data_IF_211376805712
#
_entry.id   IF_211376805712
#
_cell.length_a   1.000
_cell.length_b   1.000
_cell.length_c   1.000
_cell.angle_alpha   90.00
_cell.angle_beta   90.00
_cell.angle_gamma   90.00
#
_symmetry.space_group_name_H-M   'P 1'
#
loop_
_entity.id
_entity.type
_entity.pdbx_description
1 polymer ?
#
# COMPACT_ATOMS: atom_id res chain seq x y z
N UNK A 1 18.19 -10.11 27.35
CA UNK A 1 16.73 -9.22 26.91
C UNK A 1 15.95 -9.27 25.51
N UNK A 2 15.82 -10.86 25.53
CA UNK A 2 15.56 -11.03 24.20
C UNK A 2 13.78 -10.21 23.81
N UNK A 3 12.86 -10.10 25.05
CA UNK A 3 11.83 -9.21 24.69
C UNK A 3 11.82 -8.07 23.75
N UNK A 4 13.32 -7.37 23.15
CA UNK A 4 13.37 -6.36 22.77
C UNK A 4 13.16 -6.91 21.37
N UNK A 5 13.76 -7.87 20.71
CA UNK A 5 13.58 -8.46 19.41
C UNK A 5 11.99 -8.86 19.32
N UNK A 6 11.14 -9.36 20.64
CA UNK A 6 10.18 -9.75 20.62
C UNK A 6 8.77 -8.53 20.66
N UNK A 7 9.53 -7.45 21.16
CA UNK A 7 8.65 -6.19 20.58
C UNK A 7 8.88 -5.39 19.50
N UNK A 8 9.41 -5.33 18.80
CA UNK A 8 9.76 -5.44 17.57
C UNK A 8 8.99 -5.62 16.57
N UNK A 9 8.82 -7.23 16.82
CA UNK A 9 8.08 -7.97 15.81
C UNK A 9 6.92 -7.53 15.66
N UNK A 10 6.00 -6.88 17.23
CA UNK A 10 4.99 -6.59 17.57
C UNK A 10 4.78 -4.99 17.00
N UNK A 11 5.24 -4.57 16.83
CA UNK A 11 5.35 -3.02 16.39
C UNK A 11 5.25 -3.17 14.72
N UNK A 12 4.06 -2.71 14.20
CA UNK A 12 3.44 -2.55 12.42
C UNK A 12 4.00 -0.85 12.37
N UNK A 13 4.60 -0.99 11.33
CA UNK A 13 5.24 0.52 11.38
C UNK A 13 3.76 1.51 10.97
N UNK A 14 3.20 2.40 11.17
CA UNK A 14 2.20 3.11 10.62
C UNK A 14 2.89 4.48 11.28
N UNK A 15 3.00 5.08 9.88
CA UNK A 15 3.51 6.34 9.51
C UNK A 15 2.26 8.09 9.31
N UNK A 16 2.82 8.72 10.18
CA UNK A 16 1.80 9.61 10.67
C UNK A 16 1.58 10.70 9.56
N UNK A 17 2.64 10.43 8.69
CA UNK A 17 2.83 11.55 7.33
C UNK A 17 1.66 10.97 6.35
N UNK A 18 1.54 9.70 5.89
CA UNK A 18 0.75 8.84 5.24
C UNK A 18 -0.42 9.10 5.59
N UNK A 19 -1.30 8.58 4.11
CA UNK A 19 -2.99 8.30 4.95
C UNK A 19 -2.91 7.02 4.13
N UNK A 20 -4.25 5.93 4.93
CA UNK A 20 -4.36 4.76 4.44
C UNK A 20 -5.79 4.50 3.98
N UNK A 21 -6.47 3.37 3.84
CA UNK A 21 -7.16 2.94 3.30
C UNK A 21 -7.71 1.33 4.69
N UNK A 22 -8.91 1.43 4.15
CA UNK A 22 -9.40 0.03 5.12
C UNK A 22 -9.31 -1.09 4.22
N UNK A 23 -8.53 -1.50 3.48
CA UNK A 23 -7.98 -2.31 2.59
C UNK A 23 -6.49 -2.63 2.98
N UNK A 24 -6.15 -1.26 3.98
CA UNK A 24 -4.47 -1.61 4.25
C UNK A 24 -3.82 -1.36 3.00
N UNK A 25 -4.09 -0.25 2.02
CA UNK A 25 -3.15 0.45 1.26
C UNK A 25 -2.69 1.91 1.81
N UNK A 26 -1.83 2.29 1.60
CA UNK A 26 -1.32 3.49 2.43
C UNK A 26 -1.01 4.49 0.99
N UNK A 27 -0.78 5.73 1.14
CA UNK A 27 -0.87 6.46 0.30
C UNK A 27 -0.11 8.38 0.50
N UNK A 28 1.15 8.31 -0.11
CA UNK A 28 1.93 9.64 0.19
C UNK A 28 1.55 10.33 -0.69
N UNK A 29 0.99 11.85 -0.65
CA UNK A 29 0.28 12.55 -1.65
C UNK A 29 1.49 13.65 -1.63
N UNK A 30 1.55 14.09 -2.90
CA UNK A 30 2.43 15.03 -3.51
C UNK A 30 1.89 16.26 -4.26
N UNK A 31 1.08 17.25 -4.19
CA UNK A 31 0.83 17.82 -5.26
C UNK A 31 -0.44 16.68 -5.51
N UNK A 32 -0.21 16.63 -7.20
CA UNK A 32 -2.06 15.98 -7.73
C UNK A 32 -1.34 14.69 -7.46
N UNK A 33 -0.01 14.67 -7.89
CA UNK A 33 0.34 12.84 -7.44
C UNK A 33 0.58 12.49 -6.01
N UNK A 34 0.16 10.72 -6.57
CA UNK A 34 0.38 9.73 -4.99
C UNK A 34 1.03 8.47 -5.26
N UNK A 35 1.79 8.16 -4.15
CA UNK A 35 2.58 6.85 -4.36
C UNK A 35 1.87 6.09 -3.64
N UNK A 36 1.73 4.85 -3.79
CA UNK A 36 0.65 3.98 -3.11
C UNK A 36 1.18 2.45 -3.09
N UNK A 37 1.12 1.61 -1.77
CA UNK A 37 1.64 0.64 -1.68
C UNK A 37 0.69 -0.32 -0.82
N UNK A 38 1.07 -0.98 -0.03
CA UNK A 38 0.25 -2.04 1.30
C UNK A 38 1.19 -1.78 2.81
N UNK A 39 0.30 -1.46 3.26
CA UNK A 39 1.07 -1.19 4.55
C UNK A 39 1.63 -2.11 5.41
N UNK A 40 2.57 -1.90 6.22
CA UNK A 40 3.26 -3.18 7.03
C UNK A 40 1.90 -4.44 7.80
N UNK A 41 1.37 -3.75 8.06
CA UNK A 41 0.35 -4.58 8.49
C UNK A 41 -0.16 -5.51 7.29
N UNK A 42 -0.48 -5.43 6.19
CA UNK A 42 -0.94 -5.89 4.99
C UNK A 42 0.25 -7.23 4.73
N UNK A 43 1.46 -6.34 4.56
CA UNK A 43 2.30 -7.70 4.18
C UNK A 43 2.64 -8.75 4.98
N UNK A 44 2.52 -8.15 6.44
CA UNK A 44 2.64 -9.47 7.27
C UNK A 44 1.77 -10.50 7.39
N UNK A 45 0.22 -9.90 7.26
CA UNK A 45 -1.17 -10.92 6.87
C UNK A 45 -0.66 -12.02 5.78
N UNK A 46 -0.24 -10.95 4.57
CA UNK A 46 -0.21 -11.74 3.27
C UNK A 46 1.23 -12.85 3.50
N UNK A 47 2.07 -12.58 4.79
CA UNK A 47 3.48 -13.64 3.99
C UNK A 47 4.31 -12.80 2.82
N UNK A 48 5.31 -14.04 2.58
CA UNK A 48 6.10 -13.53 1.40
C UNK A 48 5.13 -13.33 0.16
N UNK A 49 5.60 -12.11 -0.22
CA UNK A 49 5.30 -11.62 -1.86
C UNK A 49 6.16 -12.27 -2.82
N UNK A 50 5.62 -13.17 -3.71
CA UNK A 50 6.54 -13.60 -4.71
C UNK A 50 5.74 -12.89 -6.14
N UNK A 51 4.57 -12.57 -6.40
CA UNK A 51 4.90 -11.63 -7.81
C UNK A 51 3.65 -10.72 -7.45
N UNK A 52 3.42 -9.55 -8.10
CA UNK A 52 2.93 -8.40 -8.29
C UNK A 52 2.55 -7.99 -9.72
N UNK A 53 1.10 -7.72 -10.13
CA UNK A 53 0.43 -7.46 -11.60
C UNK A 53 -0.24 -6.44 -11.04
N UNK A 54 0.33 -5.57 -11.91
CA UNK A 54 0.14 -4.09 -12.31
C UNK A 54 -0.77 -4.42 -13.67
N UNK A 55 -2.22 -4.08 -14.15
CA UNK A 55 -2.55 -4.37 -15.83
C UNK A 55 -2.94 -3.11 -16.22
N UNK A 56 -3.13 -2.43 -15.22
CA UNK A 56 -4.06 -0.63 -15.43
C UNK A 56 -3.07 0.25 -15.35
N UNK A 57 -1.69 0.30 -15.80
CA UNK A 57 -0.86 1.48 -16.37
C UNK A 57 -1.70 2.25 -17.25
N UNK A 58 -1.53 3.74 -17.07
CA UNK A 58 -2.12 4.56 -18.18
C UNK A 58 -3.98 4.40 -18.12
N UNK A 59 -4.74 4.00 -17.28
CA UNK A 59 -5.87 3.98 -16.82
C UNK A 59 -6.46 4.61 -16.34
N UNK A 60 -7.77 5.20 -15.98
CA UNK A 60 -8.66 6.20 -15.32
C UNK A 60 -9.27 5.35 -14.58
N UNK A 61 -9.13 5.45 -13.20
CA UNK A 61 -9.60 4.38 -12.33
C UNK A 61 -10.78 5.24 -11.27
N UNK A 62 -11.69 4.58 -10.68
CA UNK A 62 -13.23 5.51 -9.82
C UNK A 62 -12.22 4.54 -8.66
N UNK A 63 -12.49 5.21 -7.70
CA UNK A 63 -11.88 4.97 -6.07
C UNK A 63 -12.80 3.43 -6.17
N UNK A 64 -11.31 2.89 -5.16
CA UNK A 64 -12.02 1.29 -4.80
C UNK A 64 -12.33 0.28 -5.98
N UNK A 65 -11.98 0.80 -7.39
CA UNK A 65 -11.57 -0.24 -8.29
C UNK A 65 -10.28 -1.08 -8.17
N UNK A 66 -10.49 -1.86 -8.97
CA UNK A 66 -8.90 -2.54 -8.66
C UNK A 66 -7.26 -2.54 -9.54
N UNK A 67 -7.03 -2.04 -9.26
CA UNK A 67 -5.49 -1.84 -10.00
C UNK A 67 -4.46 -3.06 -10.29
N UNK A 68 -4.83 -3.96 -9.76
CA UNK A 68 -4.12 -4.85 -9.75
C UNK A 68 -4.07 -5.84 -8.81
N UNK A 69 -3.28 -6.65 -8.20
CA UNK A 69 -3.11 -8.07 -7.63
C UNK A 69 -1.86 -8.09 -6.91
N UNK A 70 -1.49 -8.84 -5.69
CA UNK A 70 -0.51 -9.03 -5.07
C UNK A 70 -0.19 -10.82 -4.91
N UNK A 71 0.54 -11.61 -5.40
CA UNK A 71 0.73 -12.64 -5.03
C UNK A 71 1.58 -12.84 -3.80
N UNK A 72 1.04 -13.90 -2.73
CA UNK A 72 2.14 -14.38 -1.84
C UNK A 72 1.92 -15.92 -1.99
N UNK A 73 3.07 -16.51 -1.00
CA UNK A 73 2.92 -18.22 -1.18
C UNK A 73 1.66 -18.78 -1.48
N UNK A 74 0.72 -17.72 0.19
CA UNK A 74 -0.71 -18.68 0.41
C UNK A 74 -1.27 -18.04 -0.27
N UNK A 75 -1.57 -17.08 -0.85
CA UNK A 75 -2.94 -16.52 -1.15
C UNK A 75 -2.52 -15.40 -2.01
N UNK A 76 -3.66 -14.74 -2.90
CA UNK A 76 -3.86 -14.08 -3.50
C UNK A 76 -4.71 -12.60 -3.15
N UNK A 77 -4.25 -11.23 -3.01
CA UNK A 77 -4.78 -9.96 -2.54
C UNK A 77 -5.21 -9.31 -3.71
N UNK A 78 -6.48 -8.80 -4.25
CA UNK A 78 -6.38 -7.82 -5.11
C UNK A 78 -6.25 -6.30 -4.11
N UNK A 79 -5.77 -5.25 -5.26
CA UNK A 79 -5.53 -3.91 -4.88
C UNK A 79 -6.12 -2.86 -5.54
N UNK A 80 -7.20 -2.45 -4.51
CA UNK A 80 -8.01 -1.19 -4.61
C UNK A 80 -7.12 0.36 -5.01
N UNK A 81 -7.70 1.14 -5.66
CA UNK A 81 -7.16 2.07 -5.91
C UNK A 81 -8.04 2.94 -4.15
N UNK A 82 -6.78 3.93 -3.91
CA UNK A 82 -7.44 4.97 -2.99
C UNK A 82 -8.57 5.76 -2.89
N UNK A 83 -8.15 6.63 -4.48
CA UNK A 83 -8.62 7.33 -5.23
C UNK A 83 -8.96 7.62 -6.45
N UNK A 84 -9.89 8.13 -6.97
CA UNK A 84 -9.90 8.46 -8.42
C UNK A 84 -8.62 8.87 -9.23
N UNK A 85 -8.25 8.22 -9.91
CA UNK A 85 -7.27 8.99 -11.12
C UNK A 85 -6.19 8.00 -12.30
N UNK A 86 -5.55 8.25 -12.83
CA UNK A 86 -4.83 7.67 -13.76
C UNK A 86 -3.92 7.34 -13.04
N UNK A 87 -3.20 5.74 -13.66
CA UNK A 87 -2.41 4.82 -12.66
C UNK A 87 -1.16 5.38 -13.58
N UNK A 88 -0.14 6.09 -13.14
CA UNK A 88 0.98 6.81 -14.34
C UNK A 88 2.41 5.73 -14.34
N UNK A 89 2.68 4.93 -13.26
CA UNK A 89 4.03 4.30 -13.17
C UNK A 89 3.67 3.37 -12.13
N UNK A 90 4.12 2.15 -12.27
CA UNK A 90 4.46 0.76 -11.47
C UNK A 90 5.84 0.38 -10.86
N UNK A 91 6.41 0.38 -10.01
CA UNK A 91 7.65 0.21 -9.72
C UNK A 91 8.14 -1.45 -10.47
N UNK A 92 9.18 -1.23 -11.39
CA UNK A 92 9.79 -1.80 -11.96
C UNK A 92 10.51 -2.80 -11.23
N UNK A 93 11.18 -2.64 -10.05
CA UNK A 93 12.19 -3.35 -9.36
C UNK A 93 11.17 -4.30 -8.63
N UNK A 94 9.73 -3.96 -8.65
CA UNK A 94 9.02 -5.11 -8.44
C UNK A 94 9.02 -6.69 -9.11
N UNK A 95 9.33 -6.41 -10.44
CA UNK A 95 9.35 -7.35 -11.77
C UNK A 95 10.09 -8.48 -11.06
N UNK A 96 11.36 -8.13 -10.62
CA UNK A 96 12.77 -9.20 -10.21
C UNK A 96 12.65 -9.13 -8.80
N UNK A 97 12.08 -8.05 -8.15
CA UNK A 97 12.24 -8.38 -6.62
C UNK A 97 10.80 -8.45 -5.65
N UNK A 98 10.15 -8.82 -5.70
CA UNK A 98 8.58 -8.52 -5.44
C UNK A 98 8.40 -8.68 -3.74
N UNK A 99 9.37 -9.30 -3.13
CA UNK A 99 9.76 -9.10 -2.20
C UNK A 99 10.45 -7.89 -0.91
N UNK A 100 10.51 -7.26 -1.70
CA UNK A 100 11.12 -5.58 -1.46
C UNK A 100 9.52 -5.24 -1.02
N UNK A 101 8.36 -5.45 -1.26
CA UNK A 101 6.97 -4.80 -0.44
C UNK A 101 6.98 -5.74 1.02
N UNK A 102 7.85 -6.95 1.35
CA UNK A 102 7.47 -7.09 2.69
C UNK A 102 9.19 -6.47 3.37
N UNK A 103 9.96 -6.21 2.41
CA UNK A 103 11.09 -5.72 3.01
C UNK A 103 11.04 -4.46 3.69
N UNK A 104 10.88 -3.62 2.91
CA UNK A 104 10.70 -2.01 2.91
C UNK A 104 9.45 -1.51 1.93
N UNK A 105 8.25 -1.77 2.94
CA UNK A 105 6.04 -1.36 2.54
C UNK A 105 6.46 0.28 1.99
N UNK A 106 7.21 0.92 2.65
CA UNK A 106 6.58 2.25 2.79
C UNK A 106 8.01 3.10 1.76
N UNK A 107 8.94 2.05 1.38
CA UNK A 107 9.91 2.82 0.95
C UNK A 107 10.33 2.20 -0.94
N UNK A 108 11.02 1.39 -0.99
CA UNK A 108 11.24 0.07 -2.12
C UNK A 108 10.02 -0.46 -2.31
N UNK A 109 9.25 -0.65 -1.68
CA UNK A 109 8.49 -1.85 -1.81
C UNK A 109 7.03 -0.49 -2.24
N UNK A 110 7.31 0.01 -2.73
CA UNK A 110 5.77 1.05 -3.06
C UNK A 110 5.74 0.48 -4.52
N UNK A 111 4.34 0.44 -4.74
CA UNK A 111 3.40 -0.60 -5.81
C UNK A 111 3.57 0.29 -6.95
N UNK A 112 2.94 1.19 -7.10
CA UNK A 112 2.08 2.75 -7.89
C UNK A 112 2.46 4.35 -8.00
N UNK A 113 2.27 4.84 -9.02
CA UNK A 113 2.44 6.21 -8.91
C UNK A 113 1.17 6.47 -9.82
N UNK A 114 0.23 7.41 -9.15
CA UNK A 114 -1.21 7.58 -10.15
C UNK A 114 -1.28 9.91 -9.95
N UNK A 115 -1.79 9.77 -11.02
CA UNK A 115 -2.19 11.24 -11.08
C UNK A 115 -3.79 11.23 -10.22
N UNK A 116 -3.78 12.36 -9.08
CA UNK A 116 -5.00 12.23 -8.73
C UNK A 116 -6.38 13.26 -9.44
N UNK A 117 -7.32 12.69 -9.58
CA UNK A 117 -8.50 13.44 -10.53
C UNK A 117 -9.24 14.30 -9.57
N UNK A 118 -9.25 13.74 -8.27
CA UNK A 118 -10.53 14.52 -7.24
C UNK A 118 -9.74 14.87 -5.90
N UNK A 119 -8.94 15.50 -5.48
CA UNK A 119 -8.68 15.74 -4.10
C UNK A 119 -9.39 15.49 -2.67
N UNK A 120 -10.51 15.85 -2.74
CA UNK A 120 -11.74 15.82 -2.06
C UNK A 120 -11.67 14.71 -1.73
N UNK A 121 -11.41 13.60 -2.60
CA UNK A 121 -11.55 11.72 -2.34
C UNK A 121 -10.67 11.88 -1.06
N UNK A 122 -9.31 12.45 -0.51
CA UNK A 122 -8.65 12.21 0.04
C UNK A 122 -8.97 12.87 1.53
N UNK A 123 -10.10 12.98 1.76
CA UNK A 123 -10.81 13.66 2.90
C UNK A 123 -11.38 11.98 3.43
N UNK A 124 -11.42 11.52 2.73
CA UNK A 124 -12.26 10.12 3.12
C UNK A 124 -11.17 8.84 3.75
N UNK A 125 -10.23 9.38 3.67
CA UNK A 125 -8.73 8.84 3.95
C UNK A 125 -8.63 8.29 5.52
N UNK A 126 -8.17 7.26 6.32
CA UNK A 126 -7.97 7.29 7.21
C UNK A 126 -6.20 7.85 7.66
N UNK A 127 -6.39 8.65 8.88
CA UNK A 127 -5.06 9.09 9.45
C UNK A 127 -4.34 7.98 10.10
N UNK A 128 -3.44 8.01 10.66
CA UNK A 128 -2.75 7.41 11.39
C UNK A 128 -2.85 6.77 12.48
N UNK A 129 -3.75 7.65 12.82
CA UNK A 129 -4.51 7.09 14.46
C UNK A 129 -5.75 6.39 14.19
N UNK A 130 -6.61 6.73 12.99
CA UNK A 130 -7.68 6.07 12.71
C UNK A 130 -7.25 4.79 12.39
N UNK A 131 -6.28 4.55 11.62
CA UNK A 131 -5.90 3.02 11.21
C UNK A 131 -5.24 2.25 12.11
N UNK A 132 -4.31 3.12 13.08
CA UNK A 132 -4.32 2.11 14.17
C UNK A 132 -5.57 1.21 14.70
N UNK A 133 -6.53 2.18 14.98
CA UNK A 133 -7.79 1.64 15.61
C UNK A 133 -8.32 0.64 14.96
N UNK A 134 -7.83 0.45 13.41
CA UNK A 134 -8.66 -0.19 12.70
C UNK A 134 -7.93 -1.65 12.44
N UNK A 135 -6.89 -2.17 12.84
CA UNK A 135 -6.12 -2.86 12.83
C UNK A 135 -5.38 -3.25 14.61
N UNK A 136 -6.42 -2.58 15.29
CA UNK A 136 -6.16 -2.97 16.77
C UNK A 136 -4.83 -2.74 17.09
N UNK A 137 -4.17 -1.34 16.76
CA UNK A 137 -2.58 -1.37 16.97
C UNK A 137 -2.85 -0.47 18.50
#
# INVERSE_FOLDING_TARGET
>A
MNYICFFKTQYMEIKPELKYTKDHEWILVDGDQATIGITDYAQGELGDIVYVEIESIGDELQKEEIFGSVEAVKTVSDLFIPVSGEITEMNENLEDNPELINDDPYGEGWIIKMKINDPNELADLLGADEYKELIGA
#
